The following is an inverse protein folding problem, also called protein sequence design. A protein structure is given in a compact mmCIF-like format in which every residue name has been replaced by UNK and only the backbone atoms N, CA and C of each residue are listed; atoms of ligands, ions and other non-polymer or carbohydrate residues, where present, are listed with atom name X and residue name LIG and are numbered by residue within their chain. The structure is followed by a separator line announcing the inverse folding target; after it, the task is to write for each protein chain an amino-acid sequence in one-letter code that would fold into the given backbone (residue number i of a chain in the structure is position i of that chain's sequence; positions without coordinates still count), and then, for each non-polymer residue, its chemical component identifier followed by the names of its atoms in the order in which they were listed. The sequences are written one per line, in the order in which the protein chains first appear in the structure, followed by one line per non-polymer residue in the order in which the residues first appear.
data_IF_370214226621
#
_entry.id   IF_370214226621
#
_cell.length_a   1.000
_cell.length_b   1.000
_cell.length_c   1.000
_cell.angle_alpha   90.00
_cell.angle_beta   90.00
_cell.angle_gamma   90.00
#
_symmetry.space_group_name_H-M   'P 1'
#
loop_
_entity.id
_entity.type
_entity.pdbx_description
1 polymer ?
#
# COMPACT_ATOMS: atom_id res chain seq x y z
N UNK A 1 -10.47 -8.46 -13.65
CA UNK A 1 -11.35 -8.48 -12.34
C UNK A 1 -10.91 -7.00 -11.67
N UNK A 2 -11.66 -6.38 -10.78
CA UNK A 2 -11.55 -5.53 -10.08
C UNK A 2 -11.18 -5.92 -8.74
N UNK A 3 -9.86 -5.16 -8.44
CA UNK A 3 -9.49 -5.53 -7.00
C UNK A 3 -11.00 -5.55 -6.19
N UNK A 4 -11.33 -6.73 -4.85
CA UNK A 4 -12.29 -6.63 -4.22
C UNK A 4 -11.44 -7.08 -2.47
N UNK A 5 -10.63 -5.99 -2.14
CA UNK A 5 -10.47 -5.77 -0.89
C UNK A 5 -11.52 -5.26 0.05
N UNK A 6 -12.10 -5.54 0.94
CA UNK A 6 -13.67 -5.16 1.62
C UNK A 6 -13.47 -4.50 2.81
N UNK A 7 -13.82 -3.46 3.45
CA UNK A 7 -13.67 -2.24 4.21
C UNK A 7 -13.64 -2.75 5.31
N UNK A 8 -13.18 -3.78 5.72
CA UNK A 8 -13.26 -4.54 7.06
C UNK A 8 -12.18 -3.37 8.26
N UNK A 9 -13.56 -3.32 9.40
CA UNK A 9 -13.20 -2.53 10.32
C UNK A 9 -11.89 -1.46 10.26
N UNK A 10 -11.57 -0.65 9.36
CA UNK A 10 -10.63 -0.19 9.69
C UNK A 10 -10.41 0.90 10.37
N UNK A 11 -9.80 0.97 10.96
CA UNK A 11 -10.30 2.90 12.16
C UNK A 11 -9.27 4.01 11.60
N UNK A 12 -8.72 4.03 10.65
CA UNK A 12 -8.01 5.02 10.71
C UNK A 12 -8.31 5.41 8.69
N UNK A 13 -8.54 4.03 7.94
CA UNK A 13 -8.88 4.01 6.78
C UNK A 13 -9.50 4.92 6.80
N UNK A 14 -9.84 5.69 5.48
CA UNK A 14 -11.14 6.88 4.93
C UNK A 14 -11.46 6.37 3.96
N UNK A 15 -10.11 6.39 2.52
CA UNK A 15 -10.71 5.71 1.20
C UNK A 15 -9.81 4.61 0.94
N UNK A 16 -10.29 3.70 0.29
CA UNK A 16 -9.46 3.00 -0.73
C UNK A 16 -9.30 2.93 -2.30
N UNK A 17 -9.20 3.37 -3.15
CA UNK A 17 -9.09 3.50 -4.57
C UNK A 17 -7.98 2.30 -5.46
N UNK A 18 -8.68 1.70 -6.24
CA UNK A 18 -7.88 0.91 -7.16
C UNK A 18 -6.95 1.72 -8.16
N UNK A 19 -6.15 1.26 -8.40
CA UNK A 19 -4.92 1.92 -9.32
C UNK A 19 -4.01 0.68 -10.13
N UNK A 20 -4.89 0.20 -11.28
CA UNK A 20 -4.85 -1.03 -12.02
C UNK A 20 -5.12 -2.08 -11.29
N UNK A 21 -4.49 -3.37 -12.02
CA UNK A 21 -4.70 -4.94 -11.49
C UNK A 21 -4.26 -4.91 -10.12
N UNK A 22 -3.18 -4.45 -9.73
CA UNK A 22 -2.70 -4.69 -8.68
C UNK A 22 -2.30 -4.29 -7.57
N UNK A 23 -2.57 -2.79 -7.66
CA UNK A 23 -1.93 -1.56 -6.94
C UNK A 23 -3.52 -1.02 -6.37
N UNK A 24 -3.28 -0.61 -5.35
CA UNK A 24 -4.09 0.24 -4.31
C UNK A 24 -3.33 1.20 -3.84
N UNK A 25 -4.63 2.65 -3.60
CA UNK A 25 -3.90 3.97 -3.20
C UNK A 25 -5.11 3.95 -2.05
N UNK A 26 -4.25 4.24 -0.30
CA UNK A 26 -4.91 4.18 0.75
C UNK A 26 -4.81 5.46 1.60
N UNK A 27 -6.09 6.54 1.47
CA UNK A 27 -6.08 7.43 2.18
C UNK A 27 -6.81 7.23 3.95
N UNK A 28 -5.78 7.78 4.61
CA UNK A 28 -5.47 7.39 6.40
C UNK A 28 -6.41 9.03 7.14
N UNK A 29 -6.80 8.57 7.98
CA UNK A 29 -7.37 9.66 8.85
C UNK A 29 -6.14 10.25 9.49
N UNK A 30 -4.93 10.11 9.79
CA UNK A 30 -3.98 10.94 9.78
C UNK A 30 -3.34 11.54 8.83
N UNK A 31 -3.94 11.27 7.51
CA UNK A 31 -4.00 12.08 6.35
C UNK A 31 -2.32 11.76 5.34
N UNK A 32 -1.84 10.52 5.61
CA UNK A 32 -1.51 10.10 4.60
C UNK A 32 -1.74 9.37 3.28
N UNK A 33 -0.97 8.78 2.36
CA UNK A 33 -1.54 8.33 1.58
C UNK A 33 -0.72 7.67 1.04
N UNK A 34 -0.71 6.41 1.03
CA UNK A 34 -0.16 4.95 1.04
C UNK A 34 -0.44 4.65 -0.21
N UNK A 35 0.48 4.32 -1.19
CA UNK A 35 0.22 3.39 -2.16
C UNK A 35 0.58 1.96 -1.81
N UNK A 36 0.08 0.88 -2.32
CA UNK A 36 0.26 -0.70 -1.88
C UNK A 36 0.37 -1.94 -3.27
N UNK A 37 1.09 -1.99 -3.44
CA UNK A 37 1.31 -2.98 -5.15
C UNK A 37 1.45 -4.03 -4.35
N UNK A 38 0.67 -4.90 -4.68
CA UNK A 38 1.12 -6.46 -4.94
C UNK A 38 1.94 -7.27 -6.07
N UNK A 39 3.15 -6.63 -6.35
CA UNK A 39 4.15 -7.22 -6.62
C UNK A 39 4.42 -9.09 -6.93
N UNK A 40 4.08 -9.06 -8.05
CA UNK A 40 3.97 -10.56 -8.34
C UNK A 40 5.79 -11.40 -8.39
N UNK A 41 5.80 -12.21 -7.66
CA UNK A 41 7.17 -13.19 -7.53
C UNK A 41 6.98 -13.80 -8.74
N UNK A 42 7.71 -13.49 -9.55
CA UNK A 42 7.98 -14.35 -10.82
C UNK A 42 9.22 -15.27 -11.35
N UNK A 43 10.57 -14.99 -10.34
CA UNK A 43 11.78 -15.92 -10.63
C UNK A 43 11.95 -16.39 -9.24
N UNK A 44 11.74 -16.34 -8.09
CA UNK A 44 12.20 -17.49 -7.13
C UNK A 44 11.60 -18.89 -7.17
N UNK A 45 10.54 -19.24 -7.92
CA UNK A 45 9.15 -20.01 -7.54
C UNK A 45 8.79 -20.58 -6.53
N UNK A 46 9.11 -19.98 -5.47
CA UNK A 46 8.63 -20.45 -3.86
C UNK A 46 7.55 -19.45 -3.95
N UNK A 47 6.69 -19.68 -2.88
CA UNK A 47 5.94 -19.07 -1.95
C UNK A 47 6.66 -18.14 -1.51
N UNK A 48 5.63 -16.72 -1.33
CA UNK A 48 4.40 -16.50 -2.15
C UNK A 48 4.77 -16.03 -3.11
N UNK A 49 4.01 -15.71 -3.98
CA UNK A 49 3.13 -15.75 -5.27
C UNK A 49 3.47 -13.99 -5.27
N UNK A 50 3.09 -13.41 -3.94
CA UNK A 50 2.78 -12.52 -4.36
C UNK A 50 3.48 -11.37 -3.20
N UNK A 51 3.84 -10.18 -2.84
CA UNK A 51 4.73 -9.20 -1.93
C UNK A 51 3.97 -8.25 -2.00
N UNK A 52 4.00 -7.27 -0.85
CA UNK A 52 3.42 -5.90 -0.81
C UNK A 52 4.82 -5.18 -0.96
N UNK A 53 4.51 -4.05 -1.85
CA UNK A 53 5.14 -2.93 -1.65
C UNK A 53 4.94 -1.78 -1.40
N UNK A 54 4.77 -0.85 -0.72
CA UNK A 54 4.49 0.11 -0.22
C UNK A 54 5.06 1.88 -0.35
N UNK A 55 4.52 2.64 -1.11
CA UNK A 55 4.74 3.86 -1.34
C UNK A 55 4.15 4.65 -0.39
N UNK A 56 4.51 6.27 -0.24
CA UNK A 56 3.92 7.41 0.75
C UNK A 56 4.47 8.49 -0.09
N UNK A 57 3.22 9.10 -0.85
CA UNK A 57 3.93 11.05 -0.75
C UNK A 57 4.61 11.37 0.34
N UNK A 58 5.84 12.07 -0.30
CA UNK A 58 6.47 13.11 0.35
C UNK A 58 6.65 14.29 -0.43
N UNK A 59 6.53 15.33 0.23
CA UNK A 59 6.54 16.78 -0.52
C UNK A 59 8.60 16.70 -0.64
N UNK A 60 8.58 16.62 -1.72
CA UNK A 60 10.47 17.27 -2.51
C UNK A 60 10.44 18.95 -2.51
N UNK A 61 11.37 19.69 -2.44
CA UNK A 61 11.54 20.63 -2.69
C UNK A 61 12.94 20.79 -3.57
N UNK A 62 11.97 21.43 -4.83
CA UNK A 62 13.45 21.33 -6.20
C UNK A 62 13.15 22.83 -6.69
N UNK A 63 14.31 23.53 -6.89
CA UNK A 63 14.20 25.18 -6.87
C UNK A 63 13.01 25.99 -6.03
N UNK A 64 12.29 26.27 -6.60
CA UNK A 64 11.01 27.60 -5.91
C UNK A 64 9.58 26.75 -6.07
N UNK A 65 10.09 25.43 -6.22
CA UNK A 65 8.87 24.33 -6.35
C UNK A 65 8.69 23.35 -5.56
N UNK A 66 7.78 22.95 -5.15
CA UNK A 66 6.93 21.63 -4.24
C UNK A 66 6.26 20.88 -4.90
N UNK A 67 7.26 19.39 -5.00
CA UNK A 67 6.54 18.52 -5.68
C UNK A 67 6.31 17.38 -4.91
N UNK A 68 5.44 16.82 -4.90
CA UNK A 68 4.57 15.34 -4.41
C UNK A 68 5.04 14.13 -4.92
N UNK A 69 5.91 13.55 -4.67
CA UNK A 69 6.30 12.08 -5.30
C UNK A 69 5.94 11.13 -4.53
N UNK A 70 5.78 10.21 -4.95
CA UNK A 70 5.80 8.61 -4.43
C UNK A 70 7.33 7.86 -3.66
N UNK A 71 7.73 7.77 -2.63
CA UNK A 71 8.59 7.15 -2.09
C UNK A 71 8.17 6.26 -1.09
N UNK A 72 9.57 4.67 -1.61
CA UNK A 72 9.40 3.60 -1.21
C UNK A 72 9.15 4.40 0.73
N UNK A 73 7.74 3.30 1.36
CA UNK A 73 8.07 3.37 2.71
C UNK A 73 8.33 2.40 3.27
N UNK A 74 8.55 2.62 4.75
CA UNK A 74 8.83 0.90 5.23
C UNK A 74 7.33 0.55 5.99
N UNK A 75 7.05 -0.73 5.77
CA UNK A 75 5.87 -1.43 6.66
C UNK A 75 6.45 -3.21 6.51
N UNK A 76 5.22 -3.40 7.39
CA UNK A 76 6.16 -5.02 7.54
C UNK A 76 5.92 -5.59 6.15
N UNK A 77 6.91 -6.74 6.25
CA UNK A 77 6.28 -7.58 4.99
C UNK A 77 5.39 -8.22 5.03
N UNK A 78 4.16 -8.08 4.00
CA UNK A 78 3.47 -9.05 4.33
C UNK A 78 3.41 -9.77 2.62
N UNK A 79 1.87 -10.62 2.49
CA UNK A 79 2.84 -11.76 1.57
C UNK A 79 1.15 -12.34 1.09
N UNK A 80 0.97 -12.63 0.05
CA UNK A 80 -0.29 -13.51 -0.32
C UNK A 80 0.01 -14.40 -1.39
N UNK A 81 -0.80 -15.50 -1.55
CA UNK A 81 -1.82 -16.42 -3.07
C UNK A 81 -1.78 -15.55 -4.08
N UNK A 82 -2.41 -15.07 -3.48
CA UNK A 82 -3.70 -13.89 -4.40
C UNK A 82 -3.20 -12.17 -4.51
N UNK A 83 -3.70 -11.69 -5.47
CA UNK A 83 -3.34 -9.51 -5.15
C UNK A 83 -4.12 -9.60 -3.69
N UNK A 84 -5.47 -10.16 -3.92
CA UNK A 84 -6.31 -9.40 -2.89
C UNK A 84 -5.76 -9.70 -1.67
N UNK A 85 -5.39 -11.24 -1.35
CA UNK A 85 -4.51 -12.17 -0.22
C UNK A 85 -4.10 -11.47 0.39
N UNK A 86 -2.99 -10.58 -0.59
CA UNK A 86 -1.71 -9.49 -0.14
C UNK A 86 -1.86 -8.63 0.28
N UNK A 87 -3.14 -7.60 -0.22
CA UNK A 87 -3.52 -6.13 -0.19
C UNK A 87 -4.11 -5.86 1.26
N UNK A 88 -4.92 -7.34 1.60
CA UNK A 88 -5.56 -7.17 2.73
C UNK A 88 -4.96 -7.41 3.77
N UNK A 89 -3.61 -8.23 4.30
CA UNK A 89 -2.39 -8.38 4.59
C UNK A 89 -1.79 -6.57 5.10
N UNK A 90 -1.30 -6.28 3.65
CA UNK A 90 -0.95 -4.94 3.96
C UNK A 90 -1.69 -4.12 4.47
N UNK A 91 -3.17 -3.47 4.33
CA UNK A 91 -4.09 -3.03 4.53
C UNK A 91 -4.38 -2.83 6.41
N UNK A 92 -4.00 -4.24 6.76
CA UNK A 92 -4.38 -4.12 8.28
C UNK A 92 -2.66 -3.13 9.01
N UNK A 93 -1.85 -3.02 8.58
CA UNK A 93 -0.81 -2.46 8.83
C UNK A 93 -0.60 -1.15 8.65
N UNK A 94 -1.28 -0.93 7.10
CA UNK A 94 -1.52 0.89 7.06
C UNK A 94 -2.59 1.35 8.15
N UNK A 95 -3.78 0.70 8.45
CA UNK A 95 -4.40 1.13 9.63
C UNK A 95 -3.85 1.31 11.00
N UNK A 96 -2.71 0.78 11.17
CA UNK A 96 -2.43 0.55 12.36
C UNK A 96 -1.74 0.84 12.95
N UNK A 97 -0.71 1.65 11.73
CA UNK A 97 0.37 2.43 11.77
C UNK A 97 0.05 4.06 11.93
N UNK A 98 0.21 4.56 12.93
CA UNK A 98 -0.05 5.98 13.62
C UNK A 98 1.76 6.60 13.33
N UNK A 99 2.79 5.78 12.67
CA UNK A 99 3.93 6.64 12.76
C UNK A 99 4.71 5.79 14.10
N UNK A 100 5.64 5.11 12.75
CA UNK A 100 7.18 4.78 13.58
C UNK A 100 7.50 5.19 14.71
N UNK A 101 7.28 5.26 15.71
CA UNK A 101 7.96 5.74 16.81
C UNK A 101 8.93 5.34 17.50
#
# INVERSE_FOLDING_TARGET
MPIKVSDANFSNIIEIWGHGPNTIEVHTGDGRQVKITAAHNIRSGATPNYYAHYEEIQEIKIDKKTLKVWVAADYPWQVGETVEGCLRGALVWVDRDPQNT
#
